data_IF_641732273183
#
_entry.id   IF_641732273183
#
_cell.length_a   1.000
_cell.length_b   1.000
_cell.length_c   1.000
_cell.angle_alpha   90.00
_cell.angle_beta   90.00
_cell.angle_gamma   90.00
#
_symmetry.space_group_name_H-M   'P 1'
#
loop_
_entity.id
_entity.type
_entity.pdbx_description
1 polymer ?
#
# COMPACT_ATOMS: atom_id res chain seq x y z
N UNK A 1 -0.80 7.21 -12.49
CA UNK A 1 -2.40 6.67 -12.16
C UNK A 1 -3.18 7.56 -13.20
N UNK A 2 -3.75 6.33 -13.96
CA UNK A 2 -4.75 6.72 -14.67
C UNK A 2 -6.41 6.77 -13.80
N UNK A 3 -7.31 7.36 -14.88
CA UNK A 3 -8.26 7.87 -14.20
C UNK A 3 -9.63 7.00 -13.13
N UNK A 4 -9.34 5.11 -13.56
CA UNK A 4 -9.98 4.51 -12.51
C UNK A 4 -9.53 4.54 -11.56
N UNK A 5 -7.72 4.65 -11.56
CA UNK A 5 -6.98 4.59 -9.98
C UNK A 5 -6.90 5.65 -9.28
N UNK A 6 -7.33 6.82 -9.86
CA UNK A 6 -7.11 8.05 -9.01
C UNK A 6 -8.55 8.25 -8.50
N UNK A 7 -9.88 7.69 -9.13
CA UNK A 7 -11.01 7.52 -8.49
C UNK A 7 -11.32 6.42 -6.98
N UNK A 8 -10.49 5.03 -7.38
CA UNK A 8 -10.59 4.53 -6.59
C UNK A 8 -9.53 5.31 -5.34
N UNK A 9 -8.78 5.52 -5.45
CA UNK A 9 -8.04 6.38 -4.32
C UNK A 9 -8.16 7.26 -3.97
N UNK A 10 -9.12 8.07 -4.08
CA UNK A 10 -10.06 9.37 -3.78
C UNK A 10 -11.37 8.39 -2.66
N UNK A 11 -11.68 7.57 -3.24
CA UNK A 11 -13.00 6.74 -2.41
C UNK A 11 -12.30 6.35 -1.03
N UNK A 12 -11.05 5.44 -1.38
CA UNK A 12 -10.46 4.86 0.04
C UNK A 12 -10.01 6.03 0.86
N UNK A 13 -9.77 7.10 0.39
CA UNK A 13 -9.07 8.77 1.21
C UNK A 13 -10.47 9.17 2.08
N UNK A 14 -11.34 8.71 1.10
CA UNK A 14 -12.70 9.39 1.61
C UNK A 14 -13.36 8.67 2.68
N UNK A 15 -13.39 7.66 2.56
CA UNK A 15 -13.77 6.46 3.34
C UNK A 15 -12.81 6.41 4.84
N UNK A 16 -11.47 6.58 4.46
CA UNK A 16 -10.70 6.40 5.98
C UNK A 16 -11.11 7.74 6.39
N UNK A 17 -11.30 9.04 6.01
CA UNK A 17 -11.40 10.22 6.37
C UNK A 17 -12.94 10.30 7.31
N UNK A 18 -13.70 9.22 6.68
CA UNK A 18 -15.01 9.14 7.43
C UNK A 18 -15.06 8.23 8.74
N UNK A 19 -13.97 7.41 8.66
CA UNK A 19 -13.47 6.28 9.75
C UNK A 19 -12.73 6.84 10.83
N UNK A 20 -11.76 7.84 10.42
CA UNK A 20 -11.05 8.47 11.25
C UNK A 20 -12.08 9.37 12.21
N UNK A 21 -12.72 10.35 11.45
CA UNK A 21 -14.19 10.82 12.37
C UNK A 21 -15.02 10.24 13.29
N UNK A 22 -15.38 9.00 12.55
CA UNK A 22 -16.10 7.97 13.61
C UNK A 22 -14.86 7.61 14.74
N UNK A 23 -14.13 6.93 14.85
CA UNK A 23 -13.16 6.47 15.57
C UNK A 23 -12.76 7.73 16.61
N UNK A 24 -12.41 8.76 16.49
CA UNK A 24 -11.99 10.12 17.09
C UNK A 24 -13.33 10.36 18.10
N UNK A 25 -14.80 10.42 17.88
CA UNK A 25 -15.88 10.41 18.63
C UNK A 25 -15.44 9.67 19.72
N UNK A 26 -14.77 8.28 19.21
CA UNK A 26 -14.81 7.50 20.58
C UNK A 26 -13.47 7.44 21.07
N UNK A 27 -12.84 8.83 21.25
CA UNK A 27 -11.22 8.46 22.19
C UNK A 27 -10.42 7.87 21.10
N UNK A 28 -10.45 7.63 20.01
CA UNK A 28 -9.34 6.55 19.08
C UNK A 28 -8.94 7.50 18.11
N UNK A 29 -7.39 7.50 18.05
CA UNK A 29 -6.83 7.85 16.59
C UNK A 29 -6.43 7.37 15.66
N UNK A 30 -6.67 7.62 14.51
CA UNK A 30 -6.60 6.51 13.12
C UNK A 30 -5.52 7.39 12.25
N UNK A 31 -4.50 6.87 12.14
CA UNK A 31 -3.66 7.69 11.19
C UNK A 31 -3.29 6.24 9.53
N UNK A 32 -3.73 7.21 8.59
CA UNK A 32 -3.18 6.74 7.40
C UNK A 32 -1.36 6.67 6.88
N UNK A 33 -1.05 5.66 6.28
CA UNK A 33 0.24 6.05 5.79
C UNK A 33 0.16 5.68 4.74
N UNK A 34 -0.09 6.75 3.60
CA UNK A 34 -0.64 6.99 2.27
C UNK A 34 0.99 6.88 1.31
N UNK A 35 0.81 5.57 1.38
CA UNK A 35 2.08 4.70 0.18
C UNK A 35 1.78 4.99 -1.34
N UNK A 36 0.24 5.29 -1.64
CA UNK A 36 -0.33 4.90 -2.76
C UNK A 36 0.66 5.71 -3.88
N UNK A 37 1.31 7.10 -3.94
CA UNK A 37 1.76 7.32 -5.19
C UNK A 37 3.40 7.21 -4.99
N UNK A 38 4.25 6.60 -4.11
CA UNK A 38 5.33 6.61 -3.74
C UNK A 38 5.68 5.00 -4.44
N UNK A 39 4.59 3.74 -4.07
CA UNK A 39 4.59 2.87 -4.57
C UNK A 39 4.04 2.64 -6.40
N UNK A 40 3.41 3.68 -6.36
CA UNK A 40 3.09 3.80 -8.28
C UNK A 40 4.28 4.20 -8.88
N UNK A 41 4.87 4.61 -8.36
CA UNK A 41 6.43 4.79 -9.10
C UNK A 41 7.57 3.63 -8.97
N UNK A 42 7.28 2.57 -8.41
CA UNK A 42 8.14 1.37 -7.92
C UNK A 42 7.92 0.22 -8.51
N UNK A 43 6.93 0.48 -9.99
CA UNK A 43 7.09 -1.06 -11.08
C UNK A 43 8.67 -1.85 -11.09
N UNK A 44 9.95 -1.52 -11.02
CA UNK A 44 10.75 -2.15 -10.27
C UNK A 44 10.72 -3.23 -9.30
N UNK A 45 10.07 -2.95 -8.50
CA UNK A 45 10.25 -3.80 -7.09
C UNK A 45 8.94 -5.18 -7.30
N UNK A 46 8.34 -5.27 -8.01
CA UNK A 46 7.68 -6.34 -8.37
C UNK A 46 8.30 -7.79 -9.01
N UNK A 47 8.18 -9.04 -8.48
CA UNK A 47 8.48 -9.94 -8.66
C UNK A 47 8.68 -10.79 -10.00
N UNK A 48 7.69 -10.28 -10.97
CA UNK A 48 7.37 -10.71 -12.08
C UNK A 48 7.28 -12.46 -12.39
N UNK A 49 7.87 -12.99 -12.86
CA UNK A 49 8.26 -14.49 -13.47
C UNK A 49 8.58 -14.81 -11.91
N UNK A 50 9.19 -14.29 -10.91
CA UNK A 50 9.54 -14.92 -9.49
C UNK A 50 8.92 -15.11 -8.24
N UNK A 51 7.51 -14.47 -8.87
CA UNK A 51 6.68 -14.53 -7.37
C UNK A 51 6.00 -15.56 -7.35
N UNK A 52 6.17 -16.81 -7.41
CA UNK A 52 5.12 -17.68 -7.23
C UNK A 52 5.99 -19.05 -7.07
N UNK A 53 5.88 -20.26 -6.77
CA UNK A 53 6.93 -21.63 -6.98
C UNK A 53 6.21 -22.54 -8.01
N UNK A 54 7.13 -23.13 -8.10
CA UNK A 54 6.53 -24.74 -9.19
C UNK A 54 5.41 -25.04 -9.22
N UNK A 55 4.68 -24.75 -10.23
CA UNK A 55 3.06 -25.34 -10.28
C UNK A 55 2.40 -24.31 -9.98
N UNK A 56 2.81 -23.28 -8.96
CA UNK A 56 1.46 -22.32 -8.88
C UNK A 56 0.74 -21.67 -9.94
N UNK A 57 1.29 -21.33 -11.17
CA UNK A 57 0.88 -20.63 -12.16
C UNK A 57 -0.71 -21.10 -13.03
N UNK A 58 -1.84 -20.99 -11.92
CA UNK A 58 -3.06 -21.27 -12.99
C UNK A 58 -3.43 -20.07 -13.56
N UNK A 59 -2.46 -19.83 -14.63
CA UNK A 59 -2.81 -18.62 -15.58
C UNK A 59 -2.58 -17.32 -15.18
N UNK A 60 -1.44 -17.26 -14.44
CA UNK A 60 -0.83 -16.23 -14.90
C UNK A 60 0.60 -16.06 -14.11
N UNK A 61 1.03 -15.94 -15.33
CA UNK A 61 3.00 -15.83 -14.80
C UNK A 61 3.41 -14.74 -14.72
N UNK A 62 3.00 -13.48 -14.36
CA UNK A 62 3.39 -11.85 -13.70
C UNK A 62 2.65 -11.42 -12.60
N UNK A 63 3.14 -11.97 -12.18
CA UNK A 63 2.98 -11.09 -10.45
C UNK A 63 3.52 -9.59 -10.08
N UNK A 64 2.21 -9.13 -10.82
CA UNK A 64 2.01 -7.44 -10.87
C UNK A 64 1.74 -6.90 -9.17
N UNK A 65 1.43 -7.69 -8.21
CA UNK A 65 0.85 -7.70 -7.25
C UNK A 65 1.47 -7.67 -6.03
N UNK A 66 2.02 -8.61 -5.90
CA UNK A 66 2.98 -8.50 -4.70
C UNK A 66 4.81 -7.93 -4.99
N UNK A 67 5.36 -8.18 -4.12
CA UNK A 67 6.72 -6.96 -4.28
C UNK A 67 7.96 -7.80 -3.42
N UNK A 68 8.45 -7.81 -4.20
CA UNK A 68 10.53 -8.56 -3.91
C UNK A 68 10.28 -7.72 -2.18
N UNK A 69 11.31 -8.68 -2.25
CA UNK A 69 12.03 -8.57 -0.44
C UNK A 69 13.69 -8.92 -1.16
N UNK A 70 14.59 -8.05 -0.24
CA UNK A 70 14.43 -6.32 -0.22
C UNK A 70 13.46 -5.62 -1.22
N UNK A 71 12.81 -4.80 -1.01
CA UNK A 71 12.58 -4.08 -1.98
C UNK A 71 11.43 -2.87 -1.12
N UNK A 72 10.52 -2.12 -2.30
CA UNK A 72 9.46 -0.82 -2.14
C UNK A 72 8.94 -1.08 -0.65
N UNK A 73 8.20 -2.66 -0.08
CA UNK A 73 7.44 -2.54 0.98
C UNK A 73 8.39 -2.12 2.15
N UNK A 74 10.00 -2.54 2.38
CA UNK A 74 10.57 -1.77 3.06
C UNK A 74 11.03 -0.36 3.60
N UNK A 75 10.57 0.62 2.65
CA UNK A 75 9.70 1.92 2.93
C UNK A 75 8.49 2.31 4.04
N UNK A 76 7.46 1.47 3.82
CA UNK A 76 5.84 0.94 4.51
C UNK A 76 6.36 0.82 6.15
N UNK A 77 8.01 0.03 6.09
CA UNK A 77 8.43 -0.04 7.54
C UNK A 77 8.68 0.85 8.16
N UNK A 78 9.75 1.80 7.23
CA UNK A 78 10.43 2.71 7.69
C UNK A 78 9.50 3.97 7.93
N UNK A 79 8.46 4.00 7.50
CA UNK A 79 7.31 5.39 7.56
C UNK A 79 6.79 4.83 8.54
N UNK A 80 6.42 3.53 9.01
CA UNK A 80 5.63 3.33 10.05
C UNK A 80 6.24 3.44 11.15
N UNK A 81 7.80 3.12 11.49
CA UNK A 81 8.59 3.17 12.20
C UNK A 81 8.58 4.83 12.97
N UNK A 82 8.27 5.55 11.85
CA UNK A 82 8.46 6.82 12.26
C UNK A 82 7.47 7.14 12.42
N UNK A 83 6.15 7.34 12.23
CA UNK A 83 4.96 7.45 12.78
C UNK A 83 5.09 6.89 13.89
N UNK A 84 5.26 5.85 14.71
CA UNK A 84 5.19 5.42 15.87
C UNK A 84 5.97 5.85 16.87
N UNK A 85 7.62 6.80 16.20
CA UNK A 85 8.70 7.12 17.39
C UNK A 85 8.07 8.45 17.10
N UNK A 86 7.04 8.67 16.69
CA UNK A 86 6.51 10.36 17.00
C UNK A 86 6.94 11.55 15.99
N UNK A 87 8.21 10.84 14.93
CA UNK A 87 8.52 12.09 14.14
C UNK A 87 8.02 13.06 13.35
N UNK A 88 6.73 11.92 13.31
CA UNK A 88 5.23 12.13 12.43
C UNK A 88 4.33 12.68 12.97
#
# INVERSE_FOLDING_TARGET
MSEPERDFYGAQVDEFAAAAEGARRNGVRLRMIDVTKMILRRPDGHPDLYGHGPGEHEGFDIDCLHWCLPGPIDVWNELLLQILAGRY
#
